data_IF_819417209776
#
_entry.id   IF_819417209776
#
_cell.length_a   1.000
_cell.length_b   1.000
_cell.length_c   1.000
_cell.angle_alpha   90.00
_cell.angle_beta   90.00
_cell.angle_gamma   90.00
#
_symmetry.space_group_name_H-M   'P 1'
#
loop_
_entity.id
_entity.type
_entity.pdbx_description
1 polymer ?
#
# COMPACT_ATOMS: atom_id res chain seq x y z
N UNK A 1 -14.53 5.67 -2.89
CA UNK A 1 -13.71 6.57 -1.69
C UNK A 1 -12.36 6.33 -2.24
N UNK A 2 -11.76 7.52 -1.46
CA UNK A 2 -10.53 8.22 -1.82
C UNK A 2 -9.44 7.55 -1.06
N UNK A 3 -8.23 7.37 -1.55
CA UNK A 3 -7.46 6.48 -0.13
C UNK A 3 -5.87 7.58 -1.20
N UNK A 4 -5.10 7.82 0.36
CA UNK A 4 -4.34 8.52 0.44
C UNK A 4 -2.80 7.93 1.11
N UNK A 5 -1.71 8.00 0.10
CA UNK A 5 -0.36 7.92 0.67
C UNK A 5 0.52 8.92 1.32
N UNK A 6 0.83 8.81 2.31
CA UNK A 6 2.13 9.93 2.58
C UNK A 6 3.22 9.66 1.99
N UNK A 7 3.55 11.02 0.92
CA UNK A 7 4.85 11.04 0.12
C UNK A 7 4.33 10.45 -1.23
N UNK A 8 5.10 10.53 -1.79
CA UNK A 8 4.51 9.97 -3.37
C UNK A 8 5.71 8.29 -3.57
N UNK A 9 6.29 7.89 -2.16
CA UNK A 9 6.93 6.33 -2.40
C UNK A 9 6.17 5.13 -1.89
N UNK A 10 6.21 4.13 -2.62
CA UNK A 10 5.83 2.90 -2.40
C UNK A 10 6.67 2.00 -1.84
N UNK A 11 8.13 2.47 -1.83
CA UNK A 11 8.93 1.24 -1.48
C UNK A 11 8.69 0.40 0.12
N UNK A 12 8.43 -0.78 -0.57
CA UNK A 12 8.25 -1.90 0.54
C UNK A 12 9.64 -1.70 1.82
N UNK A 13 8.95 -1.50 3.07
CA UNK A 13 9.88 -1.62 3.97
C UNK A 13 9.59 -3.34 4.66
N UNK A 14 11.06 -4.16 5.01
CA UNK A 14 11.00 -5.25 5.19
C UNK A 14 10.05 -5.89 6.22
N UNK A 15 9.24 -5.09 7.14
CA UNK A 15 8.21 -4.87 8.53
C UNK A 15 6.93 -4.66 7.74
N UNK A 16 6.73 -4.14 6.82
CA UNK A 16 5.51 -4.00 6.28
C UNK A 16 5.10 -4.88 5.67
N UNK A 17 5.20 -6.13 5.12
CA UNK A 17 5.05 -7.62 4.49
C UNK A 17 5.20 -8.58 5.07
N UNK A 18 4.77 -9.99 5.10
CA UNK A 18 4.39 -10.78 5.32
C UNK A 18 4.84 -11.75 4.41
N UNK A 19 5.85 -12.50 4.46
CA UNK A 19 6.58 -14.09 4.01
C UNK A 19 5.91 -15.00 4.11
N UNK A 20 4.97 -16.19 3.76
CA UNK A 20 4.54 -17.56 3.87
C UNK A 20 5.97 -18.48 4.07
N UNK A 21 6.29 -19.10 5.26
CA UNK A 21 7.61 -19.89 5.82
C UNK A 21 8.03 -21.30 4.56
N UNK A 22 6.35 -21.41 3.80
CA UNK A 22 6.26 -22.72 3.11
C UNK A 22 6.76 -22.18 1.56
N UNK A 23 6.31 -21.33 0.99
CA UNK A 23 5.81 -20.86 -0.24
C UNK A 23 7.06 -19.84 -0.62
N UNK A 24 7.61 -19.06 0.59
CA UNK A 24 8.60 -18.08 0.32
C UNK A 24 7.78 -16.92 -0.23
N UNK A 25 6.20 -16.89 -0.62
CA UNK A 25 6.21 -15.93 -1.37
C UNK A 25 5.54 -15.09 -0.25
N UNK A 26 4.64 -13.58 -0.28
CA UNK A 26 3.92 -12.72 0.08
C UNK A 26 2.85 -12.85 0.45
N UNK A 27 2.16 -12.59 1.96
CA UNK A 27 1.04 -13.05 1.87
C UNK A 27 0.15 -11.69 1.66
N UNK A 28 -1.39 -11.81 0.88
CA UNK A 28 -2.10 -10.79 0.87
C UNK A 28 -3.31 -10.14 1.89
N UNK A 29 -2.11 -10.37 3.35
CA UNK A 29 -2.42 -9.30 4.55
C UNK A 29 -1.77 -8.44 4.99
N UNK A 30 -0.59 -7.99 4.80
CA UNK A 30 0.17 -6.86 5.09
C UNK A 30 0.69 -6.55 3.77
N UNK A 31 0.99 -4.80 4.27
CA UNK A 31 1.71 -4.50 2.88
C UNK A 31 1.48 -2.76 3.55
N UNK A 32 1.75 -1.81 1.91
CA UNK A 32 2.01 -0.70 2.42
C UNK A 32 0.93 0.61 2.61
N UNK A 33 1.44 0.97 3.92
CA UNK A 33 -0.09 1.28 4.75
C UNK A 33 -0.35 2.76 3.77
N UNK A 34 -1.40 3.08 4.13
CA UNK A 34 -2.55 4.25 2.95
C UNK A 34 -3.54 4.62 4.02
N UNK A 35 -4.31 5.69 3.90
CA UNK A 35 -5.38 6.11 4.93
C UNK A 35 -6.60 6.77 3.85
N UNK A 36 -7.69 7.11 4.52
CA UNK A 36 -9.06 7.41 3.69
C UNK A 36 -9.30 9.13 4.09
N UNK A 37 -8.21 9.54 5.09
CA UNK A 37 -8.29 10.83 5.77
C UNK A 37 -6.67 11.16 5.13
N UNK A 38 -6.33 11.96 4.16
CA UNK A 38 -5.09 12.76 3.43
C UNK A 38 -4.76 13.51 4.96
N UNK A 39 -5.19 14.04 6.37
CA UNK A 39 -4.78 14.79 7.20
C UNK A 39 -3.55 13.85 7.99
N UNK A 40 -4.30 12.62 8.46
CA UNK A 40 -3.51 11.82 8.79
C UNK A 40 -2.07 11.23 8.27
N UNK A 41 -2.08 11.40 6.59
CA UNK A 41 -0.77 11.15 5.93
C UNK A 41 0.19 12.23 5.95
N UNK A 42 -0.17 13.89 5.84
CA UNK A 42 0.17 14.69 5.16
C UNK A 42 1.56 15.30 6.18
N UNK A 43 1.91 14.35 7.34
CA UNK A 43 2.74 14.93 8.19
C UNK A 43 4.25 13.92 7.27
N UNK A 44 4.00 13.00 6.55
CA UNK A 44 4.97 11.98 5.68
C UNK A 44 5.12 12.38 4.64
N UNK A 45 5.58 13.89 4.02
CA UNK A 45 6.09 13.99 3.11
C UNK A 45 4.73 14.66 1.94
N UNK A 46 3.47 15.13 2.51
CA UNK A 46 2.47 15.43 2.04
C UNK A 46 1.53 14.14 1.66
N UNK A 47 0.46 14.54 1.30
CA UNK A 47 -0.79 13.65 0.91
C UNK A 47 -0.91 13.24 0.02
N UNK A 48 -0.88 12.36 -0.74
CA UNK A 48 -0.63 11.97 -1.85
C UNK A 48 -1.62 10.96 -2.29
N UNK A 49 -2.92 11.62 -3.18
CA UNK A 49 -4.28 10.37 -3.37
C UNK A 49 -4.16 9.34 -4.23
N UNK A 50 -4.46 8.43 -4.25
CA UNK A 50 -3.83 7.40 -5.29
C UNK A 50 -5.02 7.25 -6.12
N UNK A 51 -4.81 7.96 -7.59
CA UNK A 51 -5.72 7.81 -8.73
C UNK A 51 -6.10 6.49 -9.43
N UNK A 52 -5.23 5.61 -9.93
CA UNK A 52 -4.55 3.94 -10.18
C UNK A 52 -4.33 3.13 -9.16
N UNK A 53 -4.59 1.60 -9.65
CA UNK A 53 -3.88 0.71 -9.04
C UNK A 53 -4.20 -0.13 -9.61
N UNK A 54 -2.87 -1.22 -9.92
CA UNK A 54 -2.74 -1.58 -11.26
C UNK A 54 -3.02 -3.10 -10.33
N UNK A 55 -3.40 -4.25 -11.89
CA UNK A 55 -4.05 -5.61 -11.38
C UNK A 55 -2.96 -6.13 -10.25
N UNK A 56 -3.37 -6.80 -9.75
CA UNK A 56 -2.17 -7.91 -9.07
C UNK A 56 -2.33 -7.00 -7.49
N UNK A 57 -2.67 -5.74 -7.19
CA UNK A 57 -2.66 -5.21 -5.58
C UNK A 57 -4.52 -5.01 -5.34
N UNK A 58 -4.82 -4.87 -4.04
CA UNK A 58 -6.07 -4.58 -3.47
C UNK A 58 -5.97 -3.35 -2.38
N UNK A 59 -6.62 -2.93 -1.99
CA UNK A 59 -6.67 -2.54 -0.51
C UNK A 59 -7.61 -3.00 0.35
N UNK A 60 -7.09 -3.05 1.54
CA UNK A 60 -7.48 -3.68 2.46
C UNK A 60 -7.72 -3.19 3.78
N UNK A 61 -8.92 -2.90 4.41
CA UNK A 61 -8.51 -2.03 5.62
C UNK A 61 -7.52 -3.03 6.67
N UNK A 62 -7.19 -2.18 7.54
CA UNK A 62 -6.22 -2.94 8.80
C UNK A 62 -6.15 -2.04 9.83
N UNK A 63 -6.22 -2.80 10.79
CA UNK A 63 -6.20 -2.08 12.57
C UNK A 63 -7.45 -1.88 12.98
N UNK A 64 -7.05 -1.21 14.30
CA UNK A 64 -8.14 -0.41 14.71
C UNK A 64 -8.93 0.52 14.31
N UNK A 65 -7.85 1.69 13.90
CA UNK A 65 -8.60 2.98 12.62
C UNK A 65 -9.21 2.15 11.38
N UNK A 66 -10.86 2.95 11.86
CA UNK A 66 -11.41 2.53 10.69
C UNK A 66 -10.60 2.72 9.14
N UNK A 67 -9.90 4.15 9.49
CA UNK A 67 -9.50 5.09 8.08
C UNK A 67 -8.32 4.20 8.03
N UNK A 68 -7.48 3.14 8.54
CA UNK A 68 -6.54 2.68 8.28
C UNK A 68 -6.33 1.67 7.15
N UNK A 69 -5.53 1.87 5.97
CA UNK A 69 -5.83 0.27 4.61
C UNK A 69 -4.48 0.25 4.75
N UNK A 70 -4.27 -0.95 4.28
CA UNK A 70 -3.19 -1.35 3.19
C UNK A 70 -2.98 -1.72 1.89
N UNK A 71 -2.25 -1.21 1.24
CA UNK A 71 -2.12 -1.89 0.00
C UNK A 71 -1.48 -3.30 -0.39
N UNK A 72 -2.11 -4.58 -0.40
CA UNK A 72 -1.63 -5.72 -0.47
C UNK A 72 -1.35 -6.28 -1.61
N UNK A 73 -0.50 -7.54 -2.01
CA UNK A 73 -0.57 -8.51 -3.02
C UNK A 73 -2.19 -8.95 -2.62
N UNK A 74 -2.73 -8.71 -4.32
CA UNK A 74 -4.14 -9.77 -4.57
C UNK A 74 -4.32 -10.90 -4.39
N UNK A 75 -2.48 -11.77 -4.73
CA UNK A 75 -2.67 -13.11 -4.62
C UNK A 75 -1.19 -13.09 -4.35
N UNK A 76 -1.09 -14.11 -3.75
CA UNK A 76 0.87 -14.66 -3.22
C UNK A 76 1.22 -14.52 -4.57
N UNK A 77 2.87 -13.63 -4.40
CA UNK A 77 3.72 -13.27 -5.21
C UNK A 77 4.56 -13.07 -4.69
N UNK A 78 6.36 -13.03 -5.05
CA UNK A 78 6.99 -12.59 -4.87
C UNK A 78 7.16 -10.89 -4.44
N UNK A 79 8.31 -10.68 -3.71
CA UNK A 79 8.81 -9.10 -3.00
C UNK A 79 9.04 -8.72 -4.52
N UNK A 80 9.87 -8.58 -5.18
CA UNK A 80 9.96 -7.91 -6.33
C UNK A 80 8.79 -7.75 -7.01
N UNK A 81 7.94 -8.75 -7.46
CA UNK A 81 6.49 -8.60 -8.25
C UNK A 81 5.56 -7.54 -7.68
N UNK A 82 5.77 -8.10 -5.83
CA UNK A 82 5.01 -6.75 -5.75
C UNK A 82 5.57 -5.39 -5.46
N UNK A 83 7.06 -5.39 -5.46
CA UNK A 83 7.44 -3.96 -5.73
C UNK A 83 7.18 -3.01 -7.17
N UNK A 84 7.23 -4.68 -8.09
CA UNK A 84 7.18 -3.94 -9.45
C UNK A 84 5.74 -2.98 -9.71
N UNK A 85 4.26 -3.95 -9.09
CA UNK A 85 3.16 -3.72 -9.10
C UNK A 85 3.38 -2.47 -8.27
N UNK A 86 3.81 -2.34 -7.68
CA UNK A 86 4.07 -1.03 -6.26
C UNK A 86 4.20 0.28 -6.79
N UNK A 87 5.21 0.12 -7.97
CA UNK A 87 5.98 1.38 -9.27
C UNK A 87 5.46 1.54 -10.23
N UNK A 88 4.21 1.27 -10.30
CA UNK A 88 2.92 1.49 -11.16
C UNK A 88 1.49 2.27 -10.76
N UNK A 89 1.96 2.21 -9.45
CA UNK A 89 1.22 3.00 -8.85
C UNK A 89 0.87 4.71 -9.48
N UNK A 90 -0.20 5.27 -10.21
CA UNK A 90 -0.31 6.39 -9.97
C UNK A 90 -1.07 7.37 -8.84
N UNK A 91 -0.35 8.21 -8.62
CA UNK A 91 -0.70 9.42 -7.75
C UNK A 91 -1.05 11.04 -8.37
N UNK A 92 -1.68 11.75 -7.24
CA UNK A 92 -1.69 13.04 -7.47
C UNK A 92 -1.58 13.84 -5.79
N UNK A 93 -0.59 14.97 -5.81
CA UNK A 93 -0.93 15.67 -4.48
C UNK A 93 -1.97 16.37 -4.15
N UNK A 94 -2.11 16.46 -2.85
CA UNK A 94 -3.48 17.15 -2.21
C UNK A 94 -2.82 18.16 -1.98
N UNK A 95 -3.48 19.43 -2.30
CA UNK A 95 -2.51 20.85 -2.18
C UNK A 95 -3.28 21.27 -0.47
#
# INVERSE_FOLDING_TARGET
MNVYRGGNSFKVKPNEVKIDAETGLLKTTHGVSVNVDASKVSKFGGAYKIESLPEGLKIIQRGADAGHFEIVPAKPMTLNEFQDLLNQIKTSPVK
#
